data_IF_574379108015
#
_entry.id   IF_574379108015
#
_cell.length_a   1.000
_cell.length_b   1.000
_cell.length_c   1.000
_cell.angle_alpha   90.00
_cell.angle_beta   90.00
_cell.angle_gamma   90.00
#
_symmetry.space_group_name_H-M   'P 1'
#
loop_
_entity.id
_entity.type
_entity.pdbx_description
1 polymer ?
#
# COMPACT_ATOMS: atom_id res chain seq x y z
N UNK A 1 4.50 0.91 -0.18
CA UNK A 1 3.07 0.35 -0.26
C UNK A 1 2.17 1.70 0.89
N UNK A 2 1.15 2.38 0.61
CA UNK A 2 0.51 2.98 0.92
C UNK A 2 -0.40 2.41 2.27
N UNK A 3 0.20 2.59 3.76
CA UNK A 3 -0.90 2.72 4.94
C UNK A 3 -1.06 3.36 5.30
N UNK A 4 -2.21 3.31 6.28
CA UNK A 4 -3.19 4.35 6.40
C UNK A 4 -3.64 4.70 8.17
N UNK A 5 -3.74 5.37 9.04
CA UNK A 5 -3.64 5.05 10.26
C UNK A 5 -5.54 4.92 10.39
N UNK A 6 -6.01 3.58 10.97
CA UNK A 6 -6.69 2.98 11.28
C UNK A 6 -8.22 3.86 11.66
N UNK A 7 -7.70 4.81 12.96
CA UNK A 7 -8.51 5.77 12.87
C UNK A 7 -9.30 6.54 12.24
N UNK A 8 -8.30 7.30 11.50
CA UNK A 8 -8.57 8.38 10.69
C UNK A 8 -9.11 7.72 8.94
N UNK A 9 -8.71 6.88 8.73
CA UNK A 9 -9.50 5.64 7.68
C UNK A 9 -10.56 5.26 8.25
N UNK A 10 -11.27 5.04 9.19
CA UNK A 10 -12.98 4.79 9.39
C UNK A 10 -13.34 6.12 9.33
N UNK A 11 -12.85 7.25 9.84
CA UNK A 11 -13.69 8.62 9.87
C UNK A 11 -13.72 9.12 8.30
N UNK A 12 -13.13 9.00 7.44
CA UNK A 12 -13.03 8.93 6.02
C UNK A 12 -14.19 7.78 5.32
N UNK A 13 -13.78 6.85 5.41
CA UNK A 13 -15.01 5.35 5.14
C UNK A 13 -16.49 5.58 5.55
N UNK A 14 -16.59 5.92 6.72
CA UNK A 14 -17.56 6.33 6.85
C UNK A 14 -18.72 7.22 6.59
N UNK A 15 -17.89 8.20 5.93
CA UNK A 15 -18.17 9.65 5.17
C UNK A 15 -19.04 9.05 3.68
N UNK A 16 -17.59 8.44 3.27
CA UNK A 16 -17.84 7.77 1.94
C UNK A 16 -19.33 6.99 1.89
N UNK A 17 -19.74 6.09 2.70
CA UNK A 17 -20.83 5.48 3.33
C UNK A 17 -21.79 5.87 3.07
N UNK A 18 -21.77 7.11 4.03
CA UNK A 18 -22.92 8.25 3.74
C UNK A 18 -23.44 9.14 2.85
N UNK A 19 -22.63 9.60 2.47
CA UNK A 19 -22.67 10.14 1.19
C UNK A 19 -23.00 9.60 -0.05
N UNK A 20 -22.68 8.19 -0.33
CA UNK A 20 -22.71 7.36 -1.35
C UNK A 20 -21.85 7.54 -2.69
N UNK A 21 -20.30 8.32 -1.95
CA UNK A 21 -19.61 8.69 -3.11
C UNK A 21 -18.35 8.00 -3.53
N UNK A 22 -17.58 8.03 -4.69
CA UNK A 22 -16.52 7.04 -4.28
C UNK A 22 -14.79 7.89 -3.23
N UNK A 23 -14.18 6.67 -3.00
CA UNK A 23 -12.88 6.89 -2.08
C UNK A 23 -12.16 8.13 -3.51
N UNK A 24 -11.54 9.05 -2.74
CA UNK A 24 -10.20 9.78 -3.71
C UNK A 24 -8.77 9.26 -3.15
N UNK A 25 -8.16 8.81 -3.73
CA UNK A 25 -6.56 9.11 -3.60
C UNK A 25 -5.96 10.03 -4.10
N UNK A 26 -5.23 10.96 -3.33
CA UNK A 26 -4.81 12.35 -4.13
C UNK A 26 -3.43 12.28 -3.32
N UNK A 27 -2.74 12.97 -4.57
CA UNK A 27 -1.40 13.23 -4.16
C UNK A 27 -1.67 14.87 -4.71
N UNK A 28 -1.52 15.59 -3.95
CA UNK A 28 -1.07 17.31 -3.78
C UNK A 28 -0.05 17.62 -2.73
N UNK A 29 -0.52 18.44 -1.78
CA UNK A 29 0.19 18.49 -0.17
C UNK A 29 0.31 17.35 0.82
N UNK A 30 0.95 16.35 0.07
CA UNK A 30 0.87 15.19 0.75
C UNK A 30 0.43 13.67 -0.34
N UNK A 31 -0.28 12.69 0.31
CA UNK A 31 -0.57 12.08 0.07
C UNK A 31 -2.09 11.01 0.86
N UNK A 32 -3.06 11.26 0.87
CA UNK A 32 -3.85 10.78 1.11
C UNK A 32 -5.19 10.54 0.65
N UNK A 33 -6.69 9.91 1.30
CA UNK A 33 -7.75 9.60 0.97
C UNK A 33 -8.35 10.42 1.68
N UNK A 34 -9.39 10.64 0.61
CA UNK A 34 -10.65 11.82 1.04
C UNK A 34 -11.71 11.19 0.04
N UNK A 35 -13.42 11.13 1.16
CA UNK A 35 -14.78 11.34 0.09
C UNK A 35 -14.31 12.25 -1.31
N UNK A 36 -14.72 11.70 -2.19
CA UNK A 36 -15.28 12.64 -3.43
C UNK A 36 -16.33 13.68 -2.79
N UNK A 37 -17.20 13.33 -2.61
CA UNK A 37 -18.72 14.09 -1.70
C UNK A 37 -18.06 14.21 -0.16
N UNK A 38 -17.53 15.50 0.16
CA UNK A 38 -17.12 15.56 1.89
C UNK A 38 -17.47 16.32 2.48
N UNK A 39 -17.65 16.46 3.24
CA UNK A 39 -18.17 17.89 4.78
C UNK A 39 -17.10 18.60 4.29
N UNK A 40 -17.24 20.23 4.75
CA UNK A 40 -16.06 21.28 4.40
C UNK A 40 -15.59 21.74 5.63
N UNK A 41 -14.67 22.00 6.24
CA UNK A 41 -14.47 22.97 7.59
C UNK A 41 -14.87 24.40 7.03
N UNK A 42 -14.55 25.48 7.90
CA UNK A 42 -14.20 27.14 8.00
C UNK A 42 -13.93 27.12 6.15
N UNK A 43 -12.99 26.88 5.85
CA UNK A 43 -11.78 27.21 4.86
C UNK A 43 -12.30 26.57 3.60
N UNK A 44 -13.48 26.33 3.39
CA UNK A 44 -13.94 25.38 2.09
C UNK A 44 -13.03 24.01 1.97
N UNK A 45 -12.17 23.31 2.72
CA UNK A 45 -11.07 22.13 2.54
C UNK A 45 -12.35 20.87 2.76
N UNK A 46 -12.06 19.68 2.46
CA UNK A 46 -12.05 18.62 3.17
C UNK A 46 -11.74 18.19 4.62
N UNK A 47 -13.13 18.32 5.21
CA UNK A 47 -12.79 18.01 6.70
C UNK A 47 -11.90 16.48 7.09
N UNK A 48 -12.56 15.80 6.83
CA UNK A 48 -11.87 13.96 6.83
C UNK A 48 -11.25 13.90 5.63
N UNK A 49 -9.71 13.53 5.80
CA UNK A 49 -8.40 12.94 5.42
C UNK A 49 -7.95 12.28 5.97
N UNK A 50 -7.64 10.95 5.37
CA UNK A 50 -6.73 9.96 6.24
C UNK A 50 -5.18 10.18 5.23
N UNK A 51 -3.94 10.78 5.98
CA UNK A 51 -2.72 10.37 5.56
C UNK A 51 -2.05 9.59 5.49
N UNK A 52 -1.27 9.06 4.19
CA UNK A 52 -0.47 8.06 4.30
C UNK A 52 0.48 8.16 5.49
N UNK A 53 1.24 7.13 5.81
CA UNK A 53 2.37 7.41 6.57
C UNK A 53 3.22 7.63 6.34
N UNK A 54 3.80 8.89 7.07
CA UNK A 54 4.88 9.17 6.67
C UNK A 54 4.54 11.04 5.86
N UNK A 55 3.32 10.75 5.09
CA UNK A 55 3.29 11.42 3.64
C UNK A 55 2.35 12.92 4.54
N UNK A 56 2.48 13.25 5.93
CA UNK A 56 1.43 14.05 6.25
C UNK A 56 1.99 15.16 6.38
N UNK A 57 1.89 16.67 5.97
CA UNK A 57 2.82 17.74 6.11
C UNK A 57 2.49 18.21 7.20
N UNK A 58 2.00 18.62 7.72
CA UNK A 58 2.10 19.38 8.75
C UNK A 58 2.56 18.04 10.60
N UNK A 59 2.56 17.06 9.79
CA UNK A 59 2.98 16.09 11.05
C UNK A 59 4.91 15.40 10.72
N UNK A 60 4.99 15.77 9.80
CA UNK A 60 6.38 14.52 8.87
C UNK A 60 7.22 15.60 8.55
N UNK A 61 8.12 15.82 8.94
CA UNK A 61 9.18 17.07 8.51
C UNK A 61 9.43 16.28 6.82
N UNK A 62 9.61 14.56 6.48
CA UNK A 62 10.21 14.41 5.44
C UNK A 62 8.77 14.33 4.44
N UNK A 63 7.49 14.53 4.85
CA UNK A 63 6.78 14.37 3.99
C UNK A 63 7.11 14.33 2.29
N UNK A 64 7.64 15.31 2.08
CA UNK A 64 8.03 15.31 0.77
C UNK A 64 8.18 14.65 -0.23
N UNK A 65 9.73 14.43 0.59
CA UNK A 65 10.63 13.14 -0.08
C UNK A 65 9.83 11.77 0.12
N UNK A 66 8.94 11.15 1.29
CA UNK A 66 8.69 10.14 1.31
C UNK A 66 7.49 10.25 0.38
N UNK A 67 6.75 11.40 0.35
CA UNK A 67 5.48 11.35 -0.90
C UNK A 67 5.87 10.96 -2.18
N UNK A 68 7.41 11.57 -2.44
CA UNK A 68 7.77 11.25 -4.11
C UNK A 68 8.21 9.66 -3.87
N UNK A 69 8.92 9.20 -3.20
CA UNK A 69 9.47 7.65 -3.13
C UNK A 69 8.58 6.84 -3.35
N UNK A 70 7.13 7.33 -2.68
CA UNK A 70 5.90 6.53 -2.33
C UNK A 70 4.86 6.10 -3.54
N UNK A 71 4.81 7.35 -4.23
CA UNK A 71 3.88 7.59 -5.54
C UNK A 71 4.36 8.03 -6.52
N UNK A 72 5.78 8.84 -6.57
CA UNK A 72 6.29 9.49 -7.31
C UNK A 72 6.28 11.29 -7.56
N UNK A 73 6.14 11.39 -7.80
CA UNK A 73 6.59 13.26 -8.08
C UNK A 73 5.42 14.37 -8.60
N UNK A 74 4.71 13.79 -9.23
CA UNK A 74 3.74 14.21 -10.15
C UNK A 74 2.58 14.13 -9.02
N UNK A 75 1.36 14.89 -9.55
CA UNK A 75 0.38 15.42 -8.68
C UNK A 75 -1.22 14.66 -9.25
N UNK A 76 -1.51 13.63 -8.41
CA UNK A 76 -2.71 13.09 -9.19
C UNK A 76 -4.01 12.87 -7.86
N UNK A 77 -5.23 12.53 -8.45
CA UNK A 77 -6.57 12.20 -7.77
C UNK A 77 -6.56 10.75 -8.76
N UNK A 78 -6.88 9.72 -7.90
CA UNK A 78 -7.67 8.12 -8.47
C UNK A 78 -8.70 7.96 -7.55
N UNK A 79 -9.70 7.52 -8.42
CA UNK A 79 -10.91 7.09 -8.08
C UNK A 79 -10.73 5.52 -7.60
N UNK A 80 -11.02 5.30 -5.92
CA UNK A 80 -11.32 4.03 -5.76
C UNK A 80 -12.45 3.53 -4.85
N UNK A 81 -12.93 2.34 -6.25
CA UNK A 81 -14.14 1.41 -5.83
C UNK A 81 -14.06 0.81 -4.57
N UNK A 82 -14.21 0.58 -3.28
CA UNK A 82 -14.73 -0.11 -2.47
C UNK A 82 -15.68 -0.80 -2.64
N UNK A 83 -15.82 -2.18 -2.33
CA UNK A 83 -17.24 -3.19 -2.29
C UNK A 83 -17.79 -2.82 -0.86
N UNK A 84 -19.02 -3.21 -1.01
CA UNK A 84 -19.73 -2.89 0.29
C UNK A 84 -19.21 -3.54 1.55
N UNK A 85 -18.40 -5.23 1.03
CA UNK A 85 -17.98 -5.68 2.17
C UNK A 85 -16.69 -5.37 2.83
N UNK A 86 -16.13 -4.37 1.91
CA UNK A 86 -14.97 -3.88 2.36
C UNK A 86 -15.28 -2.89 3.32
N UNK A 87 -16.18 -2.25 3.22
CA UNK A 87 -16.49 -1.14 3.96
C UNK A 87 -17.01 -1.51 5.33
N UNK A 88 -17.69 -2.33 5.40
CA UNK A 88 -18.19 -3.36 6.71
C UNK A 88 -16.98 -4.07 7.36
N UNK A 89 -16.07 -4.31 6.80
CA UNK A 89 -14.94 -4.71 7.33
C UNK A 89 -13.65 -3.75 8.28
N UNK A 90 -13.86 -2.60 7.35
CA UNK A 90 -12.88 -1.42 7.74
C UNK A 90 -13.80 -0.75 9.09
N UNK A 91 -15.22 -0.16 8.50
CA UNK A 91 -15.75 -0.06 9.75
C UNK A 91 -15.94 -0.42 10.99
N UNK A 92 -16.28 -1.84 11.15
CA UNK A 92 -16.84 -2.88 12.23
C UNK A 92 -16.10 -3.81 12.60
N UNK A 93 -14.78 -4.07 11.56
CA UNK A 93 -14.27 -5.55 12.23
C UNK A 93 -12.72 -4.63 12.36
N UNK A 94 -12.88 -3.64 12.24
CA UNK A 94 -10.69 -3.39 12.90
C UNK A 94 -10.10 -3.51 11.61
N UNK A 95 -10.68 -3.75 10.32
CA UNK A 95 -9.51 -4.11 9.25
C UNK A 95 -8.54 -2.48 8.90
N UNK A 96 -7.62 -3.23 8.10
CA UNK A 96 -6.64 -1.85 7.79
C UNK A 96 -6.66 -2.02 6.21
N UNK A 97 -6.46 -0.88 5.81
CA UNK A 97 -5.72 -0.53 3.80
C UNK A 97 -4.45 -0.32 3.83
N UNK A 98 -4.04 -1.15 2.62
CA UNK A 98 -2.77 -0.76 2.51
C UNK A 98 -3.10 -0.58 0.61
N UNK A 99 -2.54 0.35 0.13
CA UNK A 99 -2.39 0.71 -1.19
C UNK A 99 -0.89 0.13 -1.91
N UNK A 100 -1.08 -0.64 -2.89
CA UNK A 100 -0.14 -0.76 -3.99
C UNK A 100 -0.58 -0.32 -5.25
N UNK A 101 0.48 1.07 -5.31
CA UNK A 101 0.33 2.10 -6.43
C UNK A 101 1.37 1.13 -7.57
N UNK A 102 0.56 0.55 -8.69
CA UNK A 102 2.09 0.26 -9.67
C UNK A 102 1.34 0.87 -10.88
N UNK A 103 1.98 1.17 -11.66
CA UNK A 103 1.76 2.45 -13.02
C UNK A 103 0.52 2.06 -13.93
N UNK A 104 -0.13 0.92 -13.95
CA UNK A 104 -1.21 -0.35 -14.93
C UNK A 104 -1.96 -0.10 -13.75
N UNK A 105 -1.70 -0.52 -12.32
CA UNK A 105 -2.78 -1.11 -11.85
C UNK A 105 -2.92 -0.74 -10.10
N UNK A 106 -4.16 -0.33 -9.51
CA UNK A 106 -3.68 -0.02 -8.09
C UNK A 106 -4.67 -1.52 -7.49
N UNK A 107 -3.61 -2.22 -6.71
CA UNK A 107 -4.18 -2.79 -5.37
C UNK A 107 -4.10 -2.72 -4.44
N UNK A 108 -5.67 -3.02 -3.46
CA UNK A 108 -6.19 -2.40 -2.26
C UNK A 108 -6.15 -3.83 -1.76
N UNK A 109 -5.51 -3.79 -0.19
CA UNK A 109 -5.37 -4.91 0.40
C UNK A 109 -5.97 -4.38 1.70
N UNK A 110 -7.45 -5.14 1.88
CA UNK A 110 -8.20 -5.05 3.32
C UNK A 110 -8.37 -6.34 3.81
N UNK A 111 -7.21 -6.52 5.18
CA UNK A 111 -7.13 -7.12 6.28
C UNK A 111 -7.03 -6.79 7.77
N UNK A 112 -7.50 -7.52 8.29
CA UNK A 112 -6.49 -7.45 9.71
C UNK A 112 -4.77 -8.31 9.94
N UNK A 113 -4.48 -7.04 10.57
CA UNK A 113 -3.17 -7.34 10.98
C UNK A 113 -3.03 -9.10 11.48
N UNK A 114 -2.02 -9.72 11.10
CA UNK A 114 -1.72 -11.01 11.13
C UNK A 114 -0.78 -11.55 11.85
N UNK A 115 -1.03 -11.64 13.70
CA UNK A 115 0.26 -11.48 14.59
C UNK A 115 0.73 -13.06 14.23
N UNK A 116 2.54 -12.93 13.59
CA UNK A 116 2.64 -14.20 13.68
C UNK A 116 3.96 -14.80 14.93
N UNK A 117 4.54 -16.04 14.95
CA UNK A 117 6.02 -16.29 15.30
C UNK A 117 6.97 -15.30 14.77
N UNK A 118 7.88 -15.33 15.57
CA UNK A 118 9.08 -15.09 14.69
C UNK A 118 9.27 -15.79 13.57
N UNK A 119 9.44 -17.18 13.86
CA UNK A 119 9.61 -18.30 12.89
C UNK A 119 9.30 -18.24 11.76
N UNK A 120 7.63 -17.82 11.57
CA UNK A 120 6.87 -17.56 10.38
C UNK A 120 7.14 -16.05 9.95
N UNK A 121 7.62 -14.93 10.81
CA UNK A 121 7.94 -13.51 10.52
C UNK A 121 8.87 -13.49 9.29
N UNK A 122 10.41 -14.30 10.03
CA UNK A 122 11.62 -14.77 9.33
C UNK A 122 11.47 -15.88 7.72
N UNK A 123 10.70 -16.69 8.08
CA UNK A 123 10.02 -17.10 6.79
C UNK A 123 9.43 -16.40 5.75
N UNK A 124 8.43 -15.25 6.02
CA UNK A 124 8.42 -14.82 5.15
C UNK A 124 9.19 -13.79 4.75
N UNK A 125 9.86 -13.12 5.40
CA UNK A 125 10.79 -12.43 4.96
C UNK A 125 12.22 -13.21 4.29
N UNK A 126 12.52 -14.75 3.88
CA UNK A 126 13.29 -15.30 3.58
C UNK A 126 11.95 -15.56 1.98
N UNK A 127 11.04 -15.72 2.02
CA UNK A 127 10.33 -16.30 0.94
C UNK A 127 10.26 -14.45 -0.06
N UNK A 128 9.87 -13.34 0.50
CA UNK A 128 10.46 -12.22 -0.20
C UNK A 128 11.62 -11.90 -0.58
N UNK A 129 12.97 -12.44 -0.10
CA UNK A 129 13.92 -12.86 -0.78
C UNK A 129 14.29 -13.48 -1.98
N UNK A 130 13.76 -15.11 -1.75
CA UNK A 130 13.63 -16.05 -2.31
C UNK A 130 12.98 -15.47 -4.29
N UNK A 131 11.33 -14.40 -3.65
CA UNK A 131 11.34 -14.14 -4.44
C UNK A 131 12.04 -12.61 -5.81
N UNK A 132 12.15 -11.90 -4.90
CA UNK A 132 13.68 -10.92 -5.31
C UNK A 132 14.56 -11.01 -5.94
N UNK A 133 15.26 -12.19 -5.56
CA UNK A 133 16.83 -11.71 -6.44
C UNK A 133 16.76 -13.45 -6.58
N UNK A 134 16.11 -14.47 -6.28
CA UNK A 134 16.62 -16.17 -6.93
C UNK A 134 15.33 -16.15 -8.36
N UNK A 135 14.59 -16.21 -7.15
CA UNK A 135 13.34 -15.94 -8.68
C UNK A 135 13.30 -15.52 -9.74
N UNK A 136 13.55 -13.95 -9.53
CA UNK A 136 13.54 -13.08 -10.21
C UNK A 136 14.73 -12.87 -12.00
N UNK A 137 15.78 -13.41 -11.51
CA UNK A 137 16.76 -13.70 -12.23
C UNK A 137 16.57 -14.98 -13.18
N UNK A 138 15.88 -16.23 -12.57
CA UNK A 138 15.83 -17.12 -13.36
C UNK A 138 14.53 -17.19 -14.60
N UNK A 139 13.79 -16.32 -14.56
CA UNK A 139 12.90 -15.43 -15.76
C UNK A 139 13.47 -15.35 -17.26
N UNK A 140 13.31 -16.15 -17.81
CA UNK A 140 14.00 -15.79 -19.35
C UNK A 140 12.52 -15.49 -20.02
N UNK A 141 11.23 -15.68 -19.68
CA UNK A 141 10.07 -15.00 -20.91
C UNK A 141 8.92 -14.23 -19.95
N UNK A 142 8.54 -13.76 -20.83
CA UNK A 142 7.28 -12.33 -20.73
C UNK A 142 6.40 -13.23 -19.74
N UNK A 143 6.29 -14.65 -20.13
CA UNK A 143 4.88 -15.44 -19.65
C UNK A 143 5.20 -15.63 -18.10
N UNK A 144 6.91 -16.28 -17.86
CA UNK A 144 7.36 -16.52 -16.66
C UNK A 144 7.59 -14.97 -16.01
N UNK A 145 7.95 -13.92 -16.44
CA UNK A 145 7.73 -12.69 -15.58
C UNK A 145 6.31 -12.15 -14.99
N UNK A 146 5.56 -13.07 -15.76
CA UNK A 146 4.33 -12.30 -15.43
C UNK A 146 3.87 -13.50 -14.49
N UNK A 147 4.00 -14.43 -14.31
CA UNK A 147 3.86 -15.27 -13.51
C UNK A 147 4.56 -15.18 -12.13
N UNK A 148 5.41 -14.75 -12.22
CA UNK A 148 6.68 -14.28 -11.07
C UNK A 148 5.87 -13.07 -10.70
N UNK A 149 5.18 -11.88 -11.27
CA UNK A 149 4.90 -10.49 -10.95
C UNK A 149 3.66 -10.95 -9.97
N UNK A 150 2.86 -11.98 -10.45
CA UNK A 150 1.44 -12.13 -9.83
C UNK A 150 2.13 -12.69 -8.51
N UNK A 151 2.68 -13.85 -8.40
CA UNK A 151 3.16 -14.38 -7.32
C UNK A 151 4.02 -13.69 -6.05
N UNK A 152 4.54 -12.25 -6.46
CA UNK A 152 5.40 -11.49 -5.31
C UNK A 152 4.30 -10.51 -5.23
N UNK A 153 3.52 -10.15 -5.66
CA UNK A 153 2.04 -9.29 -5.51
C UNK A 153 1.27 -9.80 -4.34
N UNK A 154 1.36 -11.45 -4.73
CA UNK A 154 0.11 -12.18 -3.70
C UNK A 154 1.07 -11.92 -2.20
N UNK A 155 2.57 -12.18 -2.76
CA UNK A 155 3.61 -12.61 -1.28
C UNK A 155 3.39 -10.91 -0.80
N UNK A 156 4.12 -9.82 -1.51
CA UNK A 156 3.47 -8.41 -0.86
C UNK A 156 2.09 -8.28 -0.25
N UNK A 157 1.01 -8.35 -0.79
CA UNK A 157 -0.36 -8.36 -0.17
C UNK A 157 -0.30 -9.44 1.43
N UNK A 158 0.35 -10.30 1.58
CA UNK A 158 0.01 -11.05 2.30
C UNK A 158 1.15 -10.15 3.64
N UNK A 159 2.31 -10.36 3.37
CA UNK A 159 3.54 -9.24 3.90
C UNK A 159 3.60 -7.64 5.17
N UNK A 160 1.89 -7.04 3.56
CA UNK A 160 1.63 -5.97 4.26
C UNK A 160 0.91 -6.10 5.44
N UNK A 161 0.20 -7.15 5.88
CA UNK A 161 -0.57 -7.44 7.16
C UNK A 161 -0.04 -8.58 8.03
N UNK A 162 1.33 -8.84 7.67
CA UNK A 162 2.15 -9.73 8.91
C UNK A 162 2.91 -8.60 9.56
N UNK A 163 2.87 -9.01 11.20
CA UNK A 163 4.03 -8.60 11.94
C UNK A 163 3.52 -9.26 13.08
N UNK A 164 4.98 -9.16 13.98
CA UNK A 164 5.43 -10.14 14.98
C UNK A 164 5.68 -9.51 15.96
N UNK A 165 5.63 -9.55 17.45
CA UNK A 165 5.21 -8.87 18.41
C UNK A 165 6.93 -9.14 18.81
N UNK A 166 7.27 -10.43 18.88
CA UNK A 166 8.79 -10.63 19.36
C UNK A 166 9.54 -10.19 18.56
N UNK A 167 9.90 -9.91 17.31
CA UNK A 167 10.69 -9.92 16.37
C UNK A 167 11.76 -8.65 16.80
N UNK A 168 13.29 -9.07 16.66
CA UNK A 168 14.02 -7.96 17.72
C UNK A 168 13.94 -7.15 16.41
N UNK A 169 14.67 -5.71 16.41
CA UNK A 169 14.91 -4.66 15.66
C UNK A 169 15.69 -5.27 14.23
N UNK A 170 16.67 -5.96 14.33
CA UNK A 170 17.21 -6.26 13.08
C UNK A 170 16.42 -7.29 12.57
N UNK A 171 15.38 -8.12 13.02
CA UNK A 171 14.54 -9.23 12.06
C UNK A 171 13.57 -7.75 11.31
N UNK A 172 12.81 -6.84 11.71
CA UNK A 172 12.43 -5.81 11.13
C UNK A 172 12.82 -5.17 10.23
N UNK A 173 14.18 -4.61 10.18
CA UNK A 173 15.03 -3.93 9.79
C UNK A 173 14.84 -5.29 8.26
N UNK A 174 15.43 -5.95 8.54
CA UNK A 174 15.67 -7.52 7.62
C UNK A 174 13.96 -7.58 6.76
N UNK A 175 13.03 -7.49 7.29
CA UNK A 175 11.95 -7.79 6.69
C UNK A 175 11.60 -6.68 6.06
N UNK A 176 11.39 -5.07 6.38
CA UNK A 176 11.31 -4.02 5.83
C UNK A 176 11.94 -4.06 4.44
N UNK A 177 13.29 -4.12 4.53
CA UNK A 177 14.74 -4.39 3.44
C UNK A 177 13.95 -5.01 2.23
N UNK A 178 13.94 -6.46 2.18
CA UNK A 178 13.48 -7.10 1.50
C UNK A 178 11.99 -6.72 1.04
N UNK A 179 10.92 -6.82 1.52
CA UNK A 179 9.89 -5.95 1.74
C UNK A 179 9.77 -4.97 0.46
N UNK A 180 10.60 -3.68 0.66
CA UNK A 180 10.84 -2.83 -0.23
C UNK A 180 11.87 -3.08 -1.54
N UNK A 181 12.80 -4.55 -1.33
CA UNK A 181 13.21 -5.31 -2.23
C UNK A 181 12.45 -5.78 -3.58
N UNK A 182 11.75 -6.37 -3.16
CA UNK A 182 10.41 -7.43 -3.30
C UNK A 182 9.63 -6.51 -4.11
N UNK A 183 9.06 -5.03 -3.71
CA UNK A 183 8.16 -4.12 -4.49
C UNK A 183 9.36 -3.85 -5.47
N UNK A 184 10.49 -2.84 -5.48
CA UNK A 184 10.86 -2.44 -6.78
C UNK A 184 10.97 -3.54 -7.54
N UNK A 185 11.15 -4.69 -7.55
CA UNK A 185 11.46 -5.46 -8.86
C UNK A 185 10.12 -6.16 -8.99
N UNK A 186 8.80 -5.91 -8.67
CA UNK A 186 7.34 -5.87 -9.33
C UNK A 186 6.89 -4.73 -9.95
N UNK A 187 8.02 -3.49 -9.58
CA UNK A 187 7.62 -2.20 -10.11
C UNK A 187 8.43 -2.44 -11.54
N UNK A 188 9.92 -3.28 -11.75
CA UNK A 188 10.43 -3.23 -13.07
C UNK A 188 9.40 -4.27 -13.71
N UNK A 189 8.30 -5.32 -13.37
CA UNK A 189 7.46 -6.06 -14.57
C UNK A 189 6.16 -5.13 -14.31
N UNK A 190 6.13 -5.15 -15.72
CA UNK A 190 4.24 -4.66 -16.17
C UNK A 190 3.05 -6.06 -16.02
N UNK A 191 1.76 -6.29 -16.17
CA UNK A 191 0.62 -7.01 -15.87
C UNK A 191 0.94 -7.65 -16.92
N UNK A 192 1.74 -7.58 -18.23
CA UNK A 192 2.36 -8.77 -18.80
C UNK A 192 3.19 -9.21 -19.38
N UNK A 193 3.74 -8.81 -18.45
CA UNK A 193 5.32 -9.60 -18.30
C UNK A 193 6.67 -8.93 -18.59
N UNK A 194 6.31 -7.66 -19.39
CA UNK A 194 7.25 -7.32 -20.10
C UNK A 194 7.95 -5.79 -18.98
N UNK A 195 9.84 -6.08 -19.06
CA UNK A 195 10.13 -5.43 -17.99
C UNK A 195 10.37 -3.98 -18.62
N UNK A 196 10.22 -2.96 -17.47
CA UNK A 196 9.96 -1.52 -17.79
C UNK A 196 11.43 -0.87 -17.46
N UNK A 197 12.10 -0.33 -17.84
CA UNK A 197 13.23 0.86 -17.69
C UNK A 197 12.78 2.36 -17.88
N UNK A 198 13.14 3.17 -16.88
CA UNK A 198 13.35 2.72 -15.62
C UNK A 198 12.32 2.82 -14.65
N UNK A 199 12.31 1.71 -13.64
CA UNK A 199 12.10 1.74 -12.28
C UNK A 199 11.36 3.42 -12.11
N UNK A 200 10.06 4.12 -11.94
CA UNK A 200 10.21 5.42 -11.56
C UNK A 200 10.44 5.15 -9.62
#
# INVERSE_FOLDING_TARGET
MLHFNPAELRTVIAEVRANQCALMLAKDEGVYLMPTVGERNATGCIKHLAYADGCHPEKDEAWYETSRQLVGGDDFGEELVLTDRCIERILSEGHELWIHLLPETVYMHVAVVNWVCVADYRRMTARMLQLAEVHYSVCVSQDEFKHWRERAINVLATACHTDCKRAKPADRDDYQALFERLKQRVDTVNPKGALRYPAF
#
